data_IF_126964976319
#
_entry.id   IF_126964976319
#
_cell.length_a   1.000
_cell.length_b   1.000
_cell.length_c   1.000
_cell.angle_alpha   90.00
_cell.angle_beta   90.00
_cell.angle_gamma   90.00
#
_symmetry.space_group_name_H-M   'P 1'
#
loop_
_entity.id
_entity.type
_entity.pdbx_description
1 polymer ?
#
# COMPACT_ATOMS: atom_id res chain seq x y z
N UNK A 1 24.17 -30.30 50.59
CA UNK A 1 23.84 -29.25 49.94
C UNK A 1 24.99 -28.75 49.13
N UNK A 2 24.79 -29.69 47.94
CA UNK A 2 26.30 -28.95 46.78
C UNK A 2 25.95 -27.48 46.36
N UNK A 3 26.98 -27.02 47.35
CA UNK A 3 27.68 -25.42 46.76
C UNK A 3 27.23 -25.28 44.98
N UNK A 4 26.50 -25.07 44.22
CA UNK A 4 26.90 -24.80 42.95
C UNK A 4 27.81 -23.95 43.02
N UNK A 5 28.83 -23.43 41.82
CA UNK A 5 30.01 -22.74 41.76
C UNK A 5 29.23 -21.84 41.11
N UNK A 6 29.64 -20.41 40.53
CA UNK A 6 29.09 -18.96 40.38
C UNK A 6 28.93 -19.31 39.15
N UNK A 7 30.26 -20.04 38.26
CA UNK A 7 29.89 -20.79 37.09
C UNK A 7 28.32 -21.55 36.84
N UNK A 8 28.33 -21.97 37.54
CA UNK A 8 27.42 -22.89 37.12
C UNK A 8 26.13 -22.03 36.95
N UNK A 9 25.81 -21.65 38.37
CA UNK A 9 24.69 -20.77 38.35
C UNK A 9 24.63 -19.31 37.20
N UNK A 10 25.48 -19.39 36.64
CA UNK A 10 25.40 -18.44 35.38
C UNK A 10 25.26 -19.05 33.92
N UNK A 11 25.60 -20.16 33.80
CA UNK A 11 25.41 -21.14 32.95
C UNK A 11 23.81 -21.58 32.95
N UNK A 12 23.02 -21.58 34.08
CA UNK A 12 21.65 -22.31 34.52
C UNK A 12 20.76 -21.15 34.06
N UNK A 13 20.99 -19.61 34.69
CA UNK A 13 20.78 -18.04 34.33
C UNK A 13 20.57 -17.99 32.84
N UNK A 14 21.67 -18.48 32.01
CA UNK A 14 21.88 -17.87 30.76
C UNK A 14 20.93 -18.36 29.80
N UNK A 15 20.59 -19.54 30.09
CA UNK A 15 19.79 -20.63 28.86
C UNK A 15 18.47 -20.07 28.75
N UNK A 16 17.60 -19.67 29.54
CA UNK A 16 16.34 -19.08 29.27
C UNK A 16 16.08 -17.53 28.85
N UNK A 17 17.24 -17.04 29.00
CA UNK A 17 17.49 -15.77 28.68
C UNK A 17 17.86 -16.09 26.90
N UNK A 18 18.78 -16.90 26.48
CA UNK A 18 19.05 -17.05 25.59
C UNK A 18 17.70 -17.48 24.39
N UNK A 19 17.08 -18.55 24.99
CA UNK A 19 15.79 -18.72 24.13
C UNK A 19 14.44 -17.39 23.95
N UNK A 20 14.57 -16.63 24.64
CA UNK A 20 13.88 -15.17 24.77
C UNK A 20 14.40 -14.28 23.36
N UNK A 21 16.01 -13.80 23.82
CA UNK A 21 16.71 -13.00 22.48
C UNK A 21 16.34 -13.86 21.16
N UNK A 22 16.09 -14.94 21.26
CA UNK A 22 15.72 -15.71 19.78
C UNK A 22 14.62 -15.30 19.49
N UNK A 23 13.13 -15.63 20.58
CA UNK A 23 12.39 -15.46 20.05
C UNK A 23 11.92 -14.13 19.62
N UNK A 24 12.81 -12.68 20.19
CA UNK A 24 12.70 -11.44 19.90
C UNK A 24 13.16 -11.60 18.74
N UNK A 25 14.01 -11.43 17.60
CA UNK A 25 15.15 -11.61 17.35
C UNK A 25 13.87 -12.30 15.78
N UNK A 26 13.37 -13.28 16.31
CA UNK A 26 11.94 -14.03 15.02
C UNK A 26 11.20 -13.49 14.79
N UNK A 27 10.35 -12.30 16.02
CA UNK A 27 9.84 -11.64 15.86
C UNK A 27 10.26 -10.04 15.50
N UNK A 28 10.89 -9.12 15.72
CA UNK A 28 11.72 -8.32 14.93
C UNK A 28 11.80 -8.44 13.51
N UNK A 29 12.53 -9.84 13.00
CA UNK A 29 12.57 -10.42 11.87
C UNK A 29 11.34 -9.95 11.10
N UNK A 30 10.00 -10.79 11.67
CA UNK A 30 8.87 -10.65 11.13
C UNK A 30 8.27 -9.46 10.45
N UNK A 31 8.21 -8.39 11.85
CA UNK A 31 8.33 -7.02 11.74
C UNK A 31 8.88 -6.33 10.82
N UNK A 32 10.26 -6.33 10.23
CA UNK A 32 10.85 -5.74 9.85
C UNK A 32 10.45 -6.10 8.26
N UNK A 33 10.04 -7.36 7.80
CA UNK A 33 9.67 -7.83 6.61
C UNK A 33 8.63 -7.28 6.57
N UNK A 34 7.69 -7.02 6.98
CA UNK A 34 6.69 -6.49 7.23
C UNK A 34 6.21 -5.21 6.44
N UNK A 35 7.03 -4.60 7.53
CA UNK A 35 6.88 -2.90 7.96
C UNK A 35 8.34 -2.42 6.22
N UNK A 36 8.89 -3.12 5.81
CA UNK A 36 9.86 -3.14 4.89
C UNK A 36 8.74 -3.17 3.37
N UNK A 37 7.71 -4.04 3.64
CA UNK A 37 6.80 -4.40 2.16
C UNK A 37 5.78 -3.57 2.31
N UNK A 38 5.48 -2.14 3.53
CA UNK A 38 4.73 -1.23 3.23
C UNK A 38 3.10 -1.91 3.90
N UNK A 39 3.50 -2.63 5.01
CA UNK A 39 2.63 -3.48 5.68
C UNK A 39 1.96 -2.14 6.36
N UNK A 40 0.49 -2.06 6.90
CA UNK A 40 -0.35 -1.04 7.79
C UNK A 40 -0.03 -1.76 9.00
N UNK A 41 0.28 -0.91 10.00
CA UNK A 41 0.78 -1.00 11.42
C UNK A 41 -0.19 -1.44 12.71
N UNK A 42 -1.09 -1.83 12.16
CA UNK A 42 -2.50 -2.84 12.94
C UNK A 42 -1.94 -4.10 12.78
N UNK A 43 -1.87 -4.08 11.15
CA UNK A 43 -1.37 -5.55 10.59
C UNK A 43 0.10 -6.10 11.25
N UNK A 44 1.03 -5.25 10.90
CA UNK A 44 2.44 -5.72 11.77
C UNK A 44 2.27 -6.24 13.01
N UNK A 45 1.25 -5.39 13.75
CA UNK A 45 1.09 -5.85 15.62
C UNK A 45 0.73 -7.29 15.46
N UNK A 46 -0.62 -7.25 14.62
CA UNK A 46 -1.46 -8.54 14.48
C UNK A 46 -0.49 -9.64 13.94
N UNK A 47 0.38 -9.42 13.32
CA UNK A 47 1.04 -10.72 12.92
C UNK A 47 2.27 -11.29 14.03
N UNK A 48 3.01 -10.05 14.49
CA UNK A 48 3.65 -10.26 15.70
C UNK A 48 2.91 -10.63 16.74
N UNK A 49 2.22 -10.80 17.21
CA UNK A 49 0.90 -11.20 18.36
C UNK A 49 0.99 -12.78 17.70
N UNK A 50 0.64 -12.61 16.67
CA UNK A 50 -0.04 -14.14 16.32
C UNK A 50 1.57 -15.63 16.83
N UNK A 51 2.72 -14.78 15.98
CA UNK A 51 3.71 -15.32 15.90
C UNK A 51 4.38 -15.43 17.44
N UNK A 52 4.11 -14.81 18.18
CA UNK A 52 3.95 -14.74 19.85
C UNK A 52 3.63 -15.85 20.52
N UNK A 53 2.47 -15.67 19.94
CA UNK A 53 1.54 -16.85 20.64
C UNK A 53 1.85 -18.03 20.07
N UNK A 54 2.54 -18.59 18.73
CA UNK A 54 3.29 -19.35 18.18
C UNK A 54 4.35 -19.78 19.08
N UNK A 55 5.04 -19.01 19.36
CA UNK A 55 6.00 -19.11 20.16
C UNK A 55 5.88 -19.38 21.77
N UNK A 56 4.40 -19.57 22.44
CA UNK A 56 4.05 -19.17 23.81
C UNK A 56 4.70 -18.25 24.54
N UNK A 57 4.46 -17.26 23.66
CA UNK A 57 4.66 -16.11 24.97
C UNK A 57 3.55 -15.47 24.60
N UNK A 58 2.88 -15.11 25.90
CA UNK A 58 1.41 -14.24 26.18
C UNK A 58 1.21 -12.93 26.23
N UNK A 59 0.02 -12.60 25.42
CA UNK A 59 0.07 -11.13 25.02
C UNK A 59 0.08 -9.90 26.12
N UNK A 60 0.16 -10.55 27.57
CA UNK A 60 0.16 -9.86 28.56
C UNK A 60 0.92 -9.53 29.05
N UNK A 61 2.39 -9.84 28.26
CA UNK A 61 3.93 -9.80 28.62
C UNK A 61 4.61 -8.86 26.85
N UNK A 62 3.71 -8.79 26.46
CA UNK A 62 4.19 -8.45 24.81
C UNK A 62 4.12 -6.67 24.57
N UNK A 63 4.63 -6.09 24.87
CA UNK A 63 4.69 -4.80 24.38
C UNK A 63 5.23 -4.02 23.01
N UNK A 64 4.57 -3.63 21.50
CA UNK A 64 4.67 -3.58 20.73
C UNK A 64 4.59 -2.25 20.20
N UNK A 65 6.01 -1.50 19.92
CA UNK A 65 5.40 -0.19 19.77
C UNK A 65 6.24 0.27 18.59
N UNK A 66 5.37 0.47 17.25
CA UNK A 66 5.77 0.46 16.07
C UNK A 66 5.74 2.46 15.53
N UNK A 67 6.63 2.89 15.19
CA UNK A 67 7.04 3.97 14.41
C UNK A 67 7.33 4.07 13.04
N UNK A 68 7.45 4.63 11.69
CA UNK A 68 7.86 4.82 10.73
C UNK A 68 8.95 4.03 10.18
N UNK A 69 9.58 4.46 11.18
CA UNK A 69 11.21 3.87 10.54
C UNK A 69 11.86 2.56 11.63
N UNK A 70 11.19 2.54 13.21
CA UNK A 70 11.56 1.94 13.89
C UNK A 70 10.46 0.86 15.10
N UNK A 71 11.10 -0.18 14.95
CA UNK A 71 9.97 -1.74 15.80
C UNK A 71 10.72 -1.65 16.75
N UNK A 72 10.01 -1.41 18.16
CA UNK A 72 10.60 -1.90 19.63
C UNK A 72 9.34 -2.75 19.86
N UNK A 73 10.16 -3.98 20.48
CA UNK A 73 9.41 -4.94 20.97
C UNK A 73 9.92 -5.09 22.79
N UNK A 74 9.15 -5.09 23.46
CA UNK A 74 9.40 -5.13 24.71
C UNK A 74 8.82 -6.61 25.13
N UNK A 75 9.30 -7.59 26.19
CA UNK A 75 8.86 -8.44 26.77
C UNK A 75 9.22 -7.96 28.49
N UNK A 76 8.29 -8.54 28.97
CA UNK A 76 8.37 -7.94 30.64
C UNK A 76 7.97 -9.23 30.80
N UNK A 77 8.85 -10.37 31.66
CA UNK A 77 8.81 -11.66 32.78
C UNK A 77 9.74 -11.72 33.98
N UNK A 78 8.93 -12.18 35.08
CA UNK A 78 9.54 -11.97 36.53
C UNK A 78 10.40 -11.06 36.52
N UNK A 79 10.06 -9.94 36.51
CA UNK A 79 10.92 -8.75 37.23
C UNK A 79 11.83 -8.08 36.04
N UNK A 80 11.94 -8.85 34.92
CA UNK A 80 12.96 -8.68 34.14
C UNK A 80 11.98 -8.05 33.02
N UNK A 81 12.59 -6.43 32.17
CA UNK A 81 12.30 -5.93 30.83
C UNK A 81 13.51 -6.35 29.55
N UNK A 82 12.99 -6.95 28.95
CA UNK A 82 13.68 -6.75 27.74
C UNK A 82 13.43 -6.59 26.88
N UNK A 83 14.23 -4.79 26.35
CA UNK A 83 13.24 -4.49 25.19
C UNK A 83 14.24 -4.56 24.10
N UNK A 84 14.18 -4.87 22.95
CA UNK A 84 14.79 -4.79 21.57
C UNK A 84 14.37 -3.75 20.58
N UNK A 85 15.09 -3.33 19.48
CA UNK A 85 14.41 -2.43 18.57
C UNK A 85 15.34 -2.41 17.34
N UNK A 86 14.76 -2.05 15.84
CA UNK A 86 15.39 -2.44 14.74
C UNK A 86 14.72 -1.68 14.07
N UNK A 87 15.59 -0.58 13.31
CA UNK A 87 15.11 0.36 12.08
C UNK A 87 15.25 -0.19 11.52
N UNK A 88 14.34 -0.06 10.31
CA UNK A 88 13.82 0.26 9.55
C UNK A 88 13.51 1.05 7.94
N UNK A 89 14.57 1.76 7.31
CA UNK A 89 14.78 2.52 6.61
C UNK A 89 14.00 2.67 5.39
N UNK A 90 13.73 1.50 4.64
CA UNK A 90 13.57 1.18 2.76
C UNK A 90 11.52 0.75 3.33
N UNK A 91 10.63 0.97 2.50
CA UNK A 91 9.61 0.71 2.43
C UNK A 91 9.49 0.68 0.99
N UNK A 92 8.93 -0.47 0.07
CA UNK A 92 8.75 -0.61 -1.19
C UNK A 92 7.77 -1.80 -1.03
N UNK A 93 6.47 -1.33 -1.45
CA UNK A 93 5.08 -2.26 -1.30
C UNK A 93 5.56 -3.61 -2.14
N UNK A 94 5.19 -4.66 -1.32
CA UNK A 94 4.99 -6.42 -1.62
C UNK A 94 4.29 -7.18 -1.19
N UNK A 95 3.21 -7.19 -2.24
CA UNK A 95 1.94 -7.74 -1.66
C UNK A 95 1.88 -9.15 -1.02
N UNK A 96 3.15 -9.59 -1.79
CA UNK A 96 3.27 -11.11 -2.14
C UNK A 96 3.80 -11.86 -1.08
N UNK A 97 5.26 -10.87 -0.48
CA UNK A 97 5.82 -11.48 0.68
C UNK A 97 4.68 -10.63 1.95
N UNK A 98 4.01 -9.93 2.32
CA UNK A 98 2.86 -9.50 3.25
C UNK A 98 1.97 -10.84 3.17
N UNK A 99 1.38 -11.44 2.03
CA UNK A 99 0.32 -12.43 2.29
C UNK A 99 1.48 -13.75 2.52
N UNK A 100 3.01 -13.87 2.45
CA UNK A 100 3.92 -15.11 2.51
C UNK A 100 4.20 -15.14 4.02
N UNK A 101 4.63 -13.95 4.67
CA UNK A 101 4.75 -14.14 6.24
C UNK A 101 3.24 -14.46 6.86
N UNK A 102 2.10 -13.83 6.44
CA UNK A 102 0.77 -14.67 7.55
C UNK A 102 0.43 -15.80 7.29
N UNK A 103 1.12 -16.46 5.60
CA UNK A 103 0.45 -17.75 5.66
C UNK A 103 1.75 -18.83 6.34
N UNK A 104 3.32 -18.24 6.45
CA UNK A 104 3.71 -19.47 7.17
C UNK A 104 3.56 -19.15 8.40
N UNK A 105 2.97 -18.10 9.47
CA UNK A 105 2.93 -18.10 10.57
C UNK A 105 1.59 -19.11 10.84
N UNK A 106 0.59 -19.35 9.59
CA UNK A 106 -0.56 -20.33 10.00
C UNK A 106 0.09 -21.43 9.74
N UNK A 107 1.03 -21.49 9.02
CA UNK A 107 1.21 -23.14 8.68
C UNK A 107 2.26 -23.49 9.50
N UNK A 108 2.72 -22.54 10.50
CA UNK A 108 3.96 -23.11 11.66
C UNK A 108 3.21 -23.63 12.51
N UNK A 109 1.70 -23.12 12.96
CA UNK A 109 0.72 -23.55 13.82
C UNK A 109 0.05 -25.08 13.52
N UNK A 110 -0.45 -24.61 11.97
CA UNK A 110 -1.33 -26.15 11.94
C UNK A 110 -0.24 -27.44 11.33
N UNK A 111 1.16 -27.33 11.09
CA UNK A 111 2.49 -28.47 11.30
C UNK A 111 3.07 -28.38 12.32
N UNK A 112 2.83 -27.94 13.41
CA UNK A 112 3.54 -28.13 14.41
C UNK A 112 5.09 -27.51 14.51
N UNK A 113 5.43 -26.73 13.96
CA UNK A 113 6.68 -26.29 13.42
C UNK A 113 8.09 -26.35 15.01
N UNK A 114 9.11 -26.07 14.90
CA UNK A 114 9.85 -26.34 16.16
C UNK A 114 10.01 -24.51 15.53
N UNK A 115 10.96 -24.22 16.60
CA UNK A 115 10.90 -22.83 16.53
C UNK A 115 12.24 -22.49 15.55
N UNK A 116 13.39 -23.61 15.26
CA UNK A 116 14.51 -23.79 14.57
C UNK A 116 14.31 -23.51 12.87
N UNK A 117 12.64 -24.54 12.86
CA UNK A 117 12.17 -24.55 11.34
C UNK A 117 11.43 -22.99 10.72
N UNK A 118 10.35 -22.39 12.04
CA UNK A 118 10.11 -21.35 11.70
C UNK A 118 11.13 -20.07 11.30
N UNK A 119 12.26 -20.28 12.17
CA UNK A 119 12.98 -19.36 12.05
C UNK A 119 14.28 -19.39 10.85
N UNK A 120 14.09 -20.56 10.62
CA UNK A 120 14.77 -20.76 9.22
C UNK A 120 13.89 -20.25 8.01
N UNK A 121 12.99 -20.70 8.08
CA UNK A 121 11.82 -20.16 7.00
C UNK A 121 11.61 -18.68 6.95
N UNK A 122 11.01 -18.11 8.01
CA UNK A 122 11.42 -16.71 7.92
C UNK A 122 12.16 -15.75 7.34
N UNK A 123 13.56 -16.74 7.77
CA UNK A 123 14.97 -16.12 7.04
C UNK A 123 15.18 -16.34 5.48
N UNK A 124 14.55 -17.34 4.97
CA UNK A 124 14.65 -17.64 3.92
C UNK A 124 13.34 -16.81 2.66
N UNK A 125 12.31 -16.61 3.53
CA UNK A 125 10.95 -15.87 2.70
C UNK A 125 11.74 -14.64 1.58
N UNK A 126 12.34 -14.07 2.24
CA UNK A 126 13.58 -12.90 1.15
C UNK A 126 14.01 -13.46 -0.46
N UNK A 127 14.62 -14.68 0.25
CA UNK A 127 14.65 -15.51 -1.20
C UNK A 127 13.93 -16.19 -2.13
N UNK A 128 13.23 -16.30 -1.10
CA UNK A 128 11.62 -17.51 -2.05
C UNK A 128 11.08 -16.80 -2.52
N UNK A 129 10.46 -15.49 -1.98
CA UNK A 129 9.21 -15.06 -3.00
C UNK A 129 10.13 -14.09 -3.83
N UNK A 130 8.98 -14.86 -5.64
CA UNK A 130 9.45 -13.90 -6.20
C UNK A 130 8.85 -12.36 -6.97
N UNK A 131 9.85 -11.88 -7.41
CA UNK A 131 9.82 -10.42 -7.76
C UNK A 131 9.38 -10.10 -8.96
N UNK A 132 8.46 -9.19 -9.40
CA UNK A 132 8.49 -9.11 -10.74
C UNK A 132 10.06 -8.25 -11.23
N UNK A 133 10.33 -8.79 -12.20
CA UNK A 133 11.66 -7.81 -12.72
C UNK A 133 11.16 -6.72 -13.26
N UNK A 134 12.25 -5.81 -13.44
CA UNK A 134 11.93 -4.22 -13.86
C UNK A 134 11.08 -4.17 -14.72
N UNK A 135 11.36 -4.95 -15.81
CA UNK A 135 10.46 -4.52 -17.07
C UNK A 135 9.37 -4.41 -17.23
N UNK A 136 9.22 -6.02 -16.42
CA UNK A 136 7.17 -6.08 -16.36
C UNK A 136 6.59 -5.58 -15.57
N UNK A 137 7.56 -4.73 -14.62
CA UNK A 137 6.65 -3.39 -13.87
C UNK A 137 6.63 -2.06 -14.92
N UNK A 138 7.56 -2.07 -15.52
CA UNK A 138 7.71 -0.86 -16.24
C UNK A 138 6.16 -1.26 -17.07
N UNK A 139 6.10 -2.38 -17.90
CA UNK A 139 4.86 -2.03 -19.07
C UNK A 139 3.86 -2.38 -17.81
N UNK A 140 4.01 -3.15 -16.79
CA UNK A 140 2.43 -2.88 -15.50
C UNK A 140 2.26 -0.95 -15.65
N UNK A 141 3.17 -0.18 -15.03
CA UNK A 141 3.22 0.71 -14.79
C UNK A 141 2.66 1.64 -15.87
N UNK A 142 2.93 1.32 -17.51
CA UNK A 142 2.50 2.04 -18.80
C UNK A 142 0.90 1.67 -19.27
N UNK A 143 0.81 0.22 -18.80
CA UNK A 143 -0.30 -0.29 -18.86
C UNK A 143 -1.71 0.03 -17.74
N UNK A 144 -1.30 0.92 -16.73
CA UNK A 144 -1.91 0.65 -15.24
C UNK A 144 -2.75 2.58 -16.08
N UNK A 145 -1.35 3.53 -16.06
CA UNK A 145 -1.52 4.73 -16.90
C UNK A 145 -2.24 4.82 -17.69
N UNK A 146 -2.42 3.92 -18.77
CA UNK A 146 -3.36 4.12 -19.75
C UNK A 146 -4.33 3.82 -20.07
N UNK A 147 -4.54 2.50 -18.69
CA UNK A 147 -5.97 2.03 -18.49
C UNK A 147 -6.81 3.40 -17.44
N UNK A 148 -5.67 4.00 -16.61
CA UNK A 148 -6.27 5.10 -15.89
C UNK A 148 -7.20 6.16 -16.89
N UNK A 149 -6.50 6.30 -17.96
CA UNK A 149 -6.31 7.53 -19.58
C UNK A 149 -8.00 6.70 -19.96
N UNK A 150 -7.84 5.65 -20.12
CA UNK A 150 -8.88 4.91 -20.55
C UNK A 150 -10.63 5.33 -20.02
N UNK A 151 -9.99 5.29 -18.23
CA UNK A 151 -11.50 5.46 -17.63
C UNK A 151 -11.85 6.68 -17.65
N UNK A 152 -11.12 7.85 -18.07
CA UNK A 152 -11.05 8.70 -18.63
C UNK A 152 -11.64 9.24 -19.79
N UNK A 153 -11.85 7.98 -20.48
CA UNK A 153 -12.46 8.10 -21.59
C UNK A 153 -11.86 8.70 -22.63
N UNK A 154 -10.17 8.56 -22.52
CA UNK A 154 -9.82 9.16 -23.52
C UNK A 154 -9.48 8.51 -24.89
N UNK A 155 -9.34 9.26 -25.92
CA UNK A 155 -8.83 8.44 -27.35
C UNK A 155 -7.41 7.68 -27.48
N UNK A 156 -7.67 6.73 -28.64
CA UNK A 156 -6.59 5.50 -28.90
C UNK A 156 -5.42 6.05 -28.30
N UNK A 157 -4.88 7.26 -29.45
CA UNK A 157 -3.73 7.68 -29.72
C UNK A 157 -2.97 8.23 -28.59
N UNK A 158 -4.54 8.82 -27.62
CA UNK A 158 -3.81 9.48 -26.31
C UNK A 158 -3.47 8.32 -25.53
N UNK A 159 -3.91 7.29 -25.46
CA UNK A 159 -3.87 5.49 -24.70
C UNK A 159 -2.30 5.15 -24.67
N UNK A 160 -1.78 5.40 -26.16
CA UNK A 160 -0.59 5.05 -26.59
C UNK A 160 0.56 5.90 -26.28
N UNK A 161 0.30 7.31 -26.69
CA UNK A 161 1.22 8.52 -25.78
C UNK A 161 1.34 8.44 -24.09
N UNK A 162 0.06 7.74 -23.70
CA UNK A 162 0.05 8.00 -22.03
C UNK A 162 1.05 6.81 -22.00
N UNK A 163 0.98 5.37 -22.77
CA UNK A 163 1.69 3.94 -22.32
C UNK A 163 3.14 4.65 -22.51
N UNK A 164 3.35 5.36 -23.43
CA UNK A 164 4.86 5.48 -24.03
C UNK A 164 5.91 6.05 -23.01
N UNK A 165 4.81 7.37 -22.57
CA UNK A 165 5.52 8.13 -21.56
C UNK A 165 5.37 7.78 -20.36
N UNK A 166 4.69 6.87 -19.78
CA UNK A 166 4.37 6.50 -18.47
C UNK A 166 5.88 5.76 -18.22
N UNK A 167 6.04 4.85 -19.67
CA UNK A 167 7.36 3.61 -19.67
C UNK A 167 8.30 4.17 -19.55
N UNK A 168 8.74 5.30 -20.53
CA UNK A 168 9.83 6.37 -20.57
C UNK A 168 9.85 7.01 -19.02
N UNK A 169 8.85 7.73 -18.16
CA UNK A 169 9.35 7.90 -16.44
C UNK A 169 9.31 7.07 -15.70
N UNK A 170 8.76 5.82 -15.88
CA UNK A 170 9.31 4.43 -14.69
C UNK A 170 10.79 4.48 -15.18
N UNK A 171 11.31 3.98 -16.28
CA UNK A 171 12.84 3.50 -16.32
C UNK A 171 13.78 4.69 -16.19
N UNK A 172 13.31 5.84 -15.93
CA UNK A 172 14.12 7.17 -15.73
C UNK A 172 14.08 7.17 -14.24
N UNK A 173 12.80 6.76 -13.76
CA UNK A 173 13.15 6.64 -12.34
C UNK A 173 14.01 5.60 -11.69
N UNK A 174 13.86 4.49 -12.58
CA UNK A 174 14.94 3.14 -11.88
C UNK A 174 16.10 3.77 -12.25
N UNK A 175 16.55 4.54 -13.52
CA UNK A 175 17.76 5.23 -13.36
C UNK A 175 18.19 5.91 -12.33
N UNK A 176 17.48 7.17 -11.98
CA UNK A 176 17.97 7.86 -10.71
C UNK A 176 18.44 7.04 -9.63
N UNK A 177 17.15 6.05 -9.49
CA UNK A 177 17.25 5.11 -8.39
C UNK A 177 18.74 4.32 -7.80
N UNK A 178 19.11 3.38 -8.99
CA UNK A 178 20.80 3.23 -9.50
C UNK A 178 21.76 4.17 -9.62
N UNK A 179 21.66 5.16 -10.03
CA UNK A 179 22.62 6.50 -9.84
C UNK A 179 23.00 7.20 -8.30
N UNK A 180 21.86 6.71 -6.96
CA UNK A 180 21.69 7.17 -6.06
C UNK A 180 21.03 8.48 -5.96
N UNK A 181 20.19 9.07 -6.58
CA UNK A 181 19.74 10.10 -6.62
C UNK A 181 18.24 9.75 -5.00
N UNK A 182 18.13 10.73 -4.46
CA UNK A 182 17.11 10.71 -3.48
C UNK A 182 15.35 10.57 -4.33
N UNK A 183 14.85 10.02 -3.03
CA UNK A 183 13.70 9.57 -3.94
C UNK A 183 12.71 10.62 -4.53
N UNK A 184 12.61 11.79 -4.17
CA UNK A 184 12.14 12.76 -4.12
C UNK A 184 12.97 13.53 -5.29
N UNK A 185 13.69 13.78 -5.43
CA UNK A 185 14.43 14.03 -7.26
C UNK A 185 14.49 13.04 -7.93
N UNK A 186 14.19 11.73 -7.57
CA UNK A 186 14.11 10.87 -8.81
C UNK A 186 12.87 10.85 -9.36
N UNK A 187 11.25 11.43 -8.56
CA UNK A 187 10.13 11.48 -8.55
C UNK A 187 10.04 12.33 -9.27
N UNK A 188 10.93 14.14 -9.30
CA UNK A 188 10.78 15.11 -10.04
C UNK A 188 11.15 14.65 -11.64
N UNK A 189 12.40 13.98 -11.43
CA UNK A 189 13.05 13.90 -12.85
C UNK A 189 12.01 12.73 -13.47
N UNK A 190 11.96 11.85 -13.16
CA UNK A 190 10.50 10.98 -13.78
C UNK A 190 9.06 11.52 -14.26
N UNK A 191 8.90 12.84 -13.53
CA UNK A 191 7.41 13.58 -13.73
C UNK A 191 8.01 14.57 -15.03
N UNK A 192 8.73 15.18 -15.03
CA UNK A 192 9.49 15.82 -15.70
C UNK A 192 9.79 15.20 -17.13
N UNK A 193 10.41 14.07 -17.39
CA UNK A 193 10.91 13.59 -18.70
C UNK A 193 9.42 12.64 -18.83
N UNK A 194 8.57 12.09 -18.23
CA UNK A 194 6.72 11.91 -18.75
C UNK A 194 6.14 12.63 -19.37
N UNK A 195 6.12 13.95 -18.94
CA UNK A 195 5.59 14.71 -19.41
C UNK A 195 6.03 15.54 -20.61
N UNK A 196 7.46 16.06 -20.46
CA UNK A 196 8.40 16.46 -21.65
C UNK A 196 8.24 15.81 -22.68
N UNK A 197 8.58 14.37 -22.76
CA UNK A 197 8.18 13.69 -23.81
C UNK A 197 6.34 14.03 -24.32
N UNK A 198 5.65 13.77 -24.00
CA UNK A 198 4.03 13.85 -23.83
C UNK A 198 4.02 15.15 -24.94
N UNK A 199 4.60 16.30 -24.05
CA UNK A 199 4.65 17.74 -25.06
C UNK A 199 5.24 17.22 -26.16
N UNK A 200 6.60 16.40 -26.24
CA UNK A 200 7.02 16.47 -27.70
C UNK A 200 5.87 15.84 -28.67
N UNK A 201 5.56 14.81 -28.45
CA UNK A 201 3.93 13.58 -29.12
C UNK A 201 3.02 15.42 -29.42
N UNK A 202 2.76 15.72 -28.79
CA UNK A 202 1.87 17.36 -28.92
C UNK A 202 2.16 17.83 -30.40
N UNK A 203 3.52 18.48 -30.17
CA UNK A 203 3.74 19.21 -31.28
C UNK A 203 3.93 18.53 -32.40
N UNK A 204 3.96 16.72 -32.74
CA UNK A 204 3.59 16.43 -34.11
C UNK A 204 2.39 15.66 -34.60
N UNK A 205 1.51 15.69 -32.96
CA UNK A 205 0.48 15.05 -33.36
C UNK A 205 -0.75 15.37 -32.76
N UNK A 206 -1.89 15.93 -33.36
CA UNK A 206 -3.07 16.38 -32.79
C UNK A 206 -3.85 15.39 -31.38
N UNK A 207 -3.37 15.50 -30.39
CA UNK A 207 -4.28 15.40 -29.17
C UNK A 207 -5.11 15.67 -28.36
N UNK A 208 -6.41 15.32 -29.19
CA UNK A 208 -8.09 15.76 -28.61
C UNK A 208 -8.09 15.68 -27.31
N UNK A 209 -7.15 14.47 -26.87
CA UNK A 209 -7.16 14.70 -25.06
C UNK A 209 -6.07 14.22 -24.88
N UNK A 210 -5.33 15.66 -24.85
CA UNK A 210 -3.77 15.65 -24.42
C UNK A 210 -3.49 16.24 -22.32
N UNK A 211 -4.82 16.74 -22.09
CA UNK A 211 -4.73 16.83 -20.52
C UNK A 211 -4.94 15.35 -19.80
N UNK A 212 -5.24 14.36 -20.20
CA UNK A 212 -5.46 13.14 -19.82
C UNK A 212 -4.27 12.31 -19.70
N UNK A 213 -3.31 12.72 -21.27
CA UNK A 213 -2.39 12.54 -21.12
C UNK A 213 -1.11 12.68 -20.20
N UNK A 214 -0.92 14.07 -19.64
CA UNK A 214 -0.21 14.93 -19.30
C UNK A 214 -0.49 14.14 -17.71
N UNK A 215 -1.40 14.29 -17.03
CA UNK A 215 -2.05 14.08 -15.97
C UNK A 215 -1.62 12.25 -15.76
N UNK A 216 -2.29 11.73 -16.51
CA UNK A 216 -2.25 10.18 -16.43
C UNK A 216 -0.83 9.92 -16.52
N UNK A 217 0.19 9.84 -17.62
CA UNK A 217 1.33 9.24 -18.08
C UNK A 217 2.34 9.61 -16.20
N UNK A 218 1.90 10.15 -15.28
CA UNK A 218 2.49 10.53 -14.15
C UNK A 218 1.59 9.86 -12.86
N UNK A 219 0.34 9.56 -13.05
CA UNK A 219 -0.43 9.28 -11.67
C UNK A 219 0.06 7.66 -10.94
N UNK A 220 1.35 6.84 -11.77
CA UNK A 220 1.64 5.74 -11.31
C UNK A 220 2.49 6.18 -10.35
N UNK A 221 3.18 7.23 -10.17
CA UNK A 221 4.02 7.71 -9.28
C UNK A 221 3.13 8.04 -7.77
N UNK A 222 1.82 8.40 -7.44
CA UNK A 222 1.10 8.75 -6.47
C UNK A 222 1.62 7.49 -5.47
N UNK A 223 1.71 7.59 -4.20
CA UNK A 223 2.13 6.86 -3.07
C UNK A 223 0.75 6.30 -2.73
N UNK A 224 -0.27 5.35 -3.38
CA UNK A 224 -1.69 5.26 -2.60
C UNK A 224 -1.31 4.19 -1.89
N UNK A 225 -0.40 3.44 -2.10
CA UNK A 225 -0.55 2.68 -0.79
C UNK A 225 -0.15 3.47 0.60
N UNK A 226 0.86 4.04 0.64
CA UNK A 226 1.22 4.84 1.89
C UNK A 226 0.22 6.23 2.47
N UNK A 227 -1.01 6.47 1.39
CA UNK A 227 -2.03 7.65 1.75
C UNK A 227 -2.60 6.31 2.39
N UNK A 228 -3.27 6.01 2.04
CA UNK A 228 -4.44 4.55 2.26
C UNK A 228 -4.01 4.16 3.78
N UNK A 229 -2.86 3.33 3.75
CA UNK A 229 -2.14 3.09 5.39
C UNK A 229 -2.12 4.63 6.00
N UNK A 230 -1.74 5.38 5.82
CA UNK A 230 -1.58 6.75 6.63
C UNK A 230 -3.08 6.71 7.32
N UNK A 231 -4.37 7.39 6.74
CA UNK A 231 -5.63 6.82 7.56
C UNK A 231 -5.76 5.69 7.99
N UNK A 232 -5.39 4.63 7.74
CA UNK A 232 -5.71 3.63 9.18
C UNK A 232 -5.27 3.50 9.85
N UNK A 233 -3.78 3.53 9.85
CA UNK A 233 -2.72 3.80 11.08
C UNK A 233 -3.28 5.21 11.96
N UNK A 234 -3.75 5.86 11.44
CA UNK A 234 -4.19 7.33 12.71
C UNK A 234 -5.74 6.79 13.04
N UNK A 235 -6.47 6.59 12.74
CA UNK A 235 -8.02 5.86 12.87
C UNK A 235 -7.66 4.87 14.11
N UNK A 236 -6.64 4.26 13.64
CA UNK A 236 -6.08 3.00 14.81
C UNK A 236 -5.16 3.23 16.22
N UNK A 237 -5.17 4.40 16.39
CA UNK A 237 -4.37 5.15 16.60
C UNK A 237 -2.85 5.12 16.98
N UNK A 238 -2.57 4.58 15.87
CA UNK A 238 -1.29 4.61 15.31
C UNK A 238 -0.71 5.78 14.87
N UNK A 239 -1.02 6.98 15.03
CA UNK A 239 -1.00 8.63 14.62
C UNK A 239 0.29 9.22 14.55
N UNK A 240 1.51 9.01 14.96
CA UNK A 240 2.70 9.05 14.58
C UNK A 240 3.42 8.10 13.29
N UNK A 241 3.05 6.91 13.28
CA UNK A 241 3.10 6.41 12.03
C UNK A 241 1.75 6.80 11.10
N UNK A 242 1.01 6.97 11.06
CA UNK A 242 -0.23 7.58 10.21
C UNK A 242 0.42 9.09 9.53
N UNK A 243 0.63 9.95 10.46
CA UNK A 243 1.29 11.06 10.02
C UNK A 243 2.39 11.56 9.67
N UNK A 244 3.54 10.75 9.63
CA UNK A 244 4.89 10.53 9.14
C UNK A 244 4.61 9.59 7.69
N UNK A 245 3.86 8.92 7.28
CA UNK A 245 3.31 8.46 6.18
C UNK A 245 2.72 9.45 5.70
N UNK A 246 1.73 9.96 5.66
CA UNK A 246 1.00 11.78 5.34
C UNK A 246 2.29 12.47 4.46
N UNK A 247 3.05 12.55 5.83
CA UNK A 247 3.86 13.73 5.30
C UNK A 247 4.65 13.36 4.27
N UNK A 248 5.35 12.19 4.54
CA UNK A 248 5.94 11.56 2.77
C UNK A 248 5.48 11.09 2.37
N UNK A 249 4.25 11.18 1.93
CA UNK A 249 3.40 11.09 0.46
C UNK A 249 3.16 12.66 0.20
N UNK A 250 2.92 13.62 0.96
CA UNK A 250 3.02 15.28 0.28
C UNK A 250 4.17 15.47 0.13
N UNK A 251 5.41 15.28 0.09
CA UNK A 251 6.66 15.26 -0.23
C UNK A 251 6.69 14.84 -1.82
N UNK A 252 6.51 13.71 -1.26
CA UNK A 252 6.33 12.89 -3.00
C UNK A 252 5.60 13.27 -3.79
N UNK A 253 3.80 14.05 -3.65
CA UNK A 253 3.52 14.35 -4.78
C UNK A 253 3.76 15.78 -5.14
N UNK A 254 4.46 16.57 -4.41
CA UNK A 254 5.16 17.64 -3.96
C UNK A 254 6.14 18.01 -5.05
N UNK A 255 7.09 17.07 -4.76
CA UNK A 255 8.39 17.06 -5.76
C UNK A 255 7.78 16.30 -7.38
N UNK A 256 6.91 15.64 -7.26
CA UNK A 256 6.29 15.47 -8.14
C UNK A 256 5.80 15.97 -9.31
N UNK A 257 5.35 17.10 -8.67
CA UNK A 257 4.40 18.47 -8.59
C UNK A 257 5.27 19.32 -9.36
N UNK A 258 6.58 19.40 -9.04
CA UNK A 258 7.77 20.65 -9.59
C UNK A 258 8.37 20.18 -10.34
N UNK A 259 8.35 18.55 -10.52
CA UNK A 259 8.98 18.19 -12.12
C UNK A 259 8.10 18.52 -13.05
N UNK A 260 6.63 18.33 -13.08
CA UNK A 260 5.77 18.34 -13.40
C UNK A 260 5.43 19.70 -14.54
N UNK A 261 5.47 20.94 -13.06
CA UNK A 261 5.58 22.00 -13.47
C UNK A 261 7.02 22.87 -14.13
N UNK A 262 8.31 22.33 -13.78
CA UNK A 262 9.33 22.52 -14.70
C UNK A 262 9.08 21.69 -16.55
N UNK A 263 8.41 20.73 -16.91
CA UNK A 263 8.25 20.30 -18.09
C UNK A 263 7.26 21.37 -18.56
N UNK A 264 6.47 22.15 -17.97
CA UNK A 264 5.52 23.06 -18.35
C UNK A 264 6.27 24.22 -18.75
N UNK A 265 6.74 24.68 -18.04
CA UNK A 265 7.73 25.70 -17.88
C UNK A 265 8.65 26.25 -19.33
N UNK A 266 9.00 24.56 -19.62
CA UNK A 266 9.46 24.44 -21.06
C UNK A 266 8.78 23.90 -22.39
N UNK A 267 7.87 23.95 -22.01
CA UNK A 267 6.87 23.32 -22.98
C UNK A 267 5.72 24.52 -22.68
N UNK A 268 5.77 25.72 -23.96
CA UNK A 268 4.51 26.21 -24.28
C UNK A 268 3.14 25.69 -24.57
N UNK A 269 2.52 24.74 -23.32
CA UNK A 269 1.32 24.34 -23.90
C UNK A 269 -0.25 25.45 -24.04
N UNK A 270 -1.18 25.43 -24.24
CA UNK A 270 -2.29 26.30 -24.22
C UNK A 270 -2.26 25.62 -22.89
N UNK A 271 -3.21 27.00 -22.35
CA UNK A 271 -3.83 27.12 -20.94
C UNK A 271 -4.75 25.82 -20.66
N UNK A 272 -4.59 25.35 -19.16
CA UNK A 272 -4.73 23.80 -19.18
C UNK A 272 -6.73 24.10 -18.79
N UNK A 273 -7.49 24.53 -20.11
CA UNK A 273 -8.89 24.37 -19.99
C UNK A 273 -9.44 23.14 -18.91
N UNK A 274 -10.22 23.45 -18.03
CA UNK A 274 -10.68 22.39 -16.62
C UNK A 274 -11.39 21.33 -17.94
N UNK A 275 -10.70 20.47 -18.24
CA UNK A 275 -11.91 19.38 -18.54
C UNK A 275 -12.71 18.61 -17.81
N UNK A 276 -13.89 19.25 -18.12
CA UNK A 276 -15.26 18.12 -17.04
C UNK A 276 -14.59 16.65 -17.13
N UNK A 277 -14.49 15.85 -16.07
CA UNK A 277 -14.67 14.36 -16.40
C UNK A 277 -15.64 14.31 -16.47
N UNK A 278 -16.61 13.66 -17.30
CA UNK A 278 -17.74 13.41 -17.27
C UNK A 278 -17.59 12.12 -16.48
N UNK A 279 -17.87 11.40 -15.47
CA UNK A 279 -18.31 9.97 -15.30
C UNK A 279 -19.34 9.35 -15.57
N UNK A 280 -19.12 8.10 -16.50
CA UNK A 280 -20.18 7.44 -16.96
C UNK A 280 -20.57 6.43 -16.30
N UNK A 281 -21.89 5.59 -15.95
CA UNK A 281 -22.31 4.83 -15.28
C UNK A 281 -21.64 3.36 -15.25
N UNK A 282 -21.73 2.89 -17.05
CA UNK A 282 -21.63 1.81 -17.05
C UNK A 282 -21.08 2.43 -18.76
N UNK A 283 -19.60 2.39 -19.18
CA UNK A 283 -19.00 2.42 -20.61
C UNK A 283 -17.97 1.45 -20.48
N UNK A 284 -17.85 0.89 -21.40
CA UNK A 284 -16.60 -0.40 -21.93
C UNK A 284 -14.96 0.15 -21.71
N UNK A 285 -15.30 1.50 -21.77
CA UNK A 285 -14.01 2.33 -21.55
C UNK A 285 -13.90 2.23 -19.76
N UNK A 286 -14.67 2.18 -19.40
CA UNK A 286 -14.69 2.13 -17.69
C UNK A 286 -14.36 0.88 -17.22
N UNK A 287 -15.17 0.02 -17.58
CA UNK A 287 -15.06 -1.31 -16.90
C UNK A 287 -13.40 -1.94 -17.68
N UNK A 288 -13.14 -1.80 -18.80
CA UNK A 288 -11.95 -2.10 -19.34
C UNK A 288 -10.72 -1.16 -18.30
N UNK A 289 -10.97 -0.07 -18.03
CA UNK A 289 -9.96 1.08 -17.76
C UNK A 289 -9.14 0.79 -16.46
N UNK A 290 -10.73 0.65 -15.50
CA UNK A 290 -10.61 0.08 -14.23
C UNK A 290 -9.95 -1.35 -13.83
N UNK A 291 -10.54 -2.54 -14.55
CA UNK A 291 -9.79 -3.23 -14.85
C UNK A 291 -8.32 -3.53 -14.76
N UNK A 292 -7.86 -2.95 -16.04
CA UNK A 292 -6.30 -2.39 -16.39
C UNK A 292 -5.60 -1.93 -15.20
N UNK A 293 -6.30 -0.96 -14.89
CA UNK A 293 -5.51 -0.13 -13.68
C UNK A 293 -5.17 -0.70 -12.77
N UNK A 294 -6.28 -1.17 -12.05
CA UNK A 294 -6.16 -1.91 -10.48
C UNK A 294 -5.15 -3.24 -10.77
N UNK A 295 -5.33 -3.90 -11.91
CA UNK A 295 -4.59 -5.11 -12.27
C UNK A 295 -2.98 -5.10 -12.48
N UNK A 296 -2.89 -3.60 -13.08
CA UNK A 296 -1.56 -3.56 -13.68
C UNK A 296 -0.81 -2.70 -12.06
N UNK A 297 -1.39 -1.66 -11.49
CA UNK A 297 -1.55 -1.89 -10.28
C UNK A 297 -0.75 -2.49 -9.19
N UNK A 298 -1.44 -3.57 -9.29
CA UNK A 298 -0.87 -4.86 -8.24
C UNK A 298 0.08 -5.76 -8.89
N UNK A 299 0.52 -5.50 -10.20
CA UNK A 299 1.90 -6.08 -10.71
C UNK A 299 3.01 -5.00 -10.21
N UNK A 300 2.67 -4.06 -9.65
CA UNK A 300 3.43 -2.66 -9.14
C UNK A 300 3.88 -3.27 -8.21
N UNK A 301 2.74 -3.17 -7.08
CA UNK A 301 2.52 -3.66 -5.64
C UNK A 301 3.35 -5.26 -5.29
N UNK A 302 3.72 -5.80 -6.67
CA UNK A 302 4.50 -7.14 -6.64
C UNK A 302 3.46 -8.46 -5.82
N UNK A 303 1.75 -8.03 -6.25
CA UNK A 303 0.89 -9.18 -5.98
C UNK A 303 1.25 -10.19 -6.31
N UNK A 304 0.65 -11.69 -5.61
CA UNK A 304 0.78 -12.72 -6.34
C UNK A 304 -0.16 -12.86 -7.66
N UNK A 305 0.81 -13.19 -8.77
CA UNK A 305 -0.31 -13.40 -10.34
C UNK A 305 -1.26 -13.91 -10.68
N UNK A 306 -1.83 -14.90 -9.68
CA UNK A 306 -2.83 -15.41 -9.48
C UNK A 306 -4.01 -14.81 -8.58
N UNK A 307 -3.61 -13.74 -8.12
CA UNK A 307 -4.92 -12.52 -7.77
C UNK A 307 -4.95 -11.49 -8.50
N UNK A 308 -4.35 -11.51 -9.51
CA UNK A 308 -4.47 -10.49 -10.43
C UNK A 308 -5.79 -10.24 -10.77
N UNK A 309 -6.31 -11.17 -11.97
CA UNK A 309 -7.70 -10.69 -12.18
C UNK A 309 -8.91 -10.43 -10.82
N UNK A 310 -8.72 -11.32 -9.96
CA UNK A 310 -9.27 -10.68 -8.92
C UNK A 310 -9.56 -9.41 -8.29
N UNK A 311 -8.29 -8.74 -8.69
CA UNK A 311 -7.97 -7.24 -8.20
C UNK A 311 -8.64 -6.04 -9.24
N UNK A 312 -7.90 -6.56 -10.52
CA UNK A 312 -8.74 -6.15 -11.81
C UNK A 312 -10.46 -5.86 -11.28
N UNK A 313 -11.07 -6.88 -10.93
CA UNK A 313 -12.62 -6.94 -10.64
C UNK A 313 -12.47 -6.16 -9.85
N UNK A 314 -12.33 -6.44 -8.47
CA UNK A 314 -12.17 -5.20 -7.39
C UNK A 314 -12.23 -4.01 -7.85
N UNK A 315 -11.47 -3.26 -8.69
CA UNK A 315 -11.36 -2.32 -10.06
C UNK A 315 -12.41 -1.89 -10.32
N UNK A 316 -12.90 -2.75 -11.21
CA UNK A 316 -14.14 -2.66 -11.87
C UNK A 316 -15.36 -2.41 -10.76
N UNK A 317 -15.97 -2.98 -9.58
CA UNK A 317 -16.90 -3.32 -8.58
C UNK A 317 -16.88 -1.65 -8.18
N UNK A 318 -15.30 -1.11 -7.42
CA UNK A 318 -15.43 0.30 -7.01
C UNK A 318 -15.53 1.31 -7.95
N UNK A 319 -15.01 1.55 -8.96
CA UNK A 319 -15.41 2.45 -9.51
C UNK A 319 -16.83 2.45 -10.48
N UNK A 320 -17.82 1.18 -10.47
CA UNK A 320 -19.18 1.43 -10.91
C UNK A 320 -19.12 1.94 -10.23
N UNK A 321 -19.50 0.88 -8.96
CA UNK A 321 -20.70 1.68 -7.84
C UNK A 321 -20.22 3.03 -7.16
N UNK A 322 -19.01 3.28 -7.74
CA UNK A 322 -18.46 5.15 -6.93
C UNK A 322 -19.78 6.11 -7.78
N UNK A 323 -19.43 5.58 -9.35
CA UNK A 323 -19.82 6.33 -10.58
C UNK A 323 -21.51 6.29 -10.53
N UNK A 324 -22.18 4.67 -9.97
CA UNK A 324 -23.53 4.75 -9.46
C UNK A 324 -23.83 5.81 -8.41
N UNK A 325 -23.08 5.75 -7.65
CA UNK A 325 -23.77 6.69 -6.03
C UNK A 325 -23.34 8.37 -6.78
N UNK A 326 -22.37 8.54 -7.42
CA UNK A 326 -22.23 10.21 -8.19
C UNK A 326 -23.45 10.47 -8.77
N UNK A 327 -23.79 9.69 -10.01
CA UNK A 327 -25.00 10.27 -11.07
C UNK A 327 -25.73 9.96 -11.03
N UNK A 328 -26.41 9.00 -10.00
CA UNK A 328 -27.63 8.27 -10.18
C UNK A 328 -28.70 8.72 -8.73
N UNK A 329 -27.41 8.36 -7.84
CA UNK A 329 -27.65 9.38 -6.12
C UNK A 329 -27.13 10.66 -5.80
N UNK A 330 -26.60 11.57 -6.76
CA UNK A 330 -25.86 12.68 -6.80
C UNK A 330 -25.09 12.96 -5.01
N UNK A 331 -24.74 11.71 -5.31
CA UNK A 331 -23.39 12.08 -4.00
C UNK A 331 -22.29 12.44 -4.50
N UNK A 332 -21.86 13.30 -3.14
CA UNK A 332 -20.35 14.31 -3.38
C UNK A 332 -19.68 13.08 -3.68
N UNK A 333 -18.45 13.42 -4.41
CA UNK A 333 -16.93 12.12 -4.70
C UNK A 333 -17.06 11.64 -3.61
N UNK A 334 -16.45 12.20 -2.28
CA UNK A 334 -15.76 11.54 -1.41
C UNK A 334 -16.67 10.44 -0.78
N UNK A 335 -17.94 11.12 -0.49
CA UNK A 335 -19.46 9.82 -0.19
C UNK A 335 -19.57 8.73 -1.23
N UNK A 336 -18.99 9.10 -2.54
CA UNK A 336 -19.43 7.92 -3.48
C UNK A 336 -18.40 6.80 -3.44
N UNK A 337 -16.69 7.04 -3.11
CA UNK A 337 -16.00 6.95 -3.40
C UNK A 337 -15.43 6.04 -2.08
N UNK A 338 -15.87 6.35 -0.49
CA UNK A 338 -16.19 5.48 0.32
C UNK A 338 -17.16 4.70 0.29
N UNK A 339 -18.56 4.81 -0.46
CA UNK A 339 -19.37 3.53 -0.51
C UNK A 339 -18.97 2.57 -1.74
N UNK A 340 -18.27 3.22 -2.57
CA UNK A 340 -17.76 2.06 -3.55
C UNK A 340 -16.13 1.14 -3.23
N UNK A 341 -15.74 1.81 -1.87
CA UNK A 341 -14.39 1.08 -1.48
C UNK A 341 -14.99 0.46 -0.50
N UNK A 342 -16.13 0.77 0.35
CA UNK A 342 -16.61 0.05 1.48
C UNK A 342 -17.29 -1.32 0.82
N UNK A 343 -17.84 -1.52 -0.13
CA UNK A 343 -18.78 -2.26 -0.54
C UNK A 343 -17.84 -3.52 -1.45
N UNK A 344 -16.48 -3.16 -2.10
CA UNK A 344 -15.33 -3.87 -2.90
C UNK A 344 -15.38 -4.59 -1.89
N UNK A 345 -14.06 -3.92 -0.64
CA UNK A 345 -14.06 -4.48 0.66
C UNK A 345 -14.92 -5.69 1.57
N UNK A 346 -15.97 -5.44 1.58
CA UNK A 346 -16.88 -6.19 1.96
C UNK A 346 -16.72 -7.59 1.38
N UNK A 347 -16.63 -7.79 -0.17
CA UNK A 347 -17.30 -9.30 -0.93
C UNK A 347 -15.79 -9.41 -0.70
N UNK A 348 -14.60 -8.18 -0.87
CA UNK A 348 -13.25 -9.29 -0.51
C UNK A 348 -12.77 -9.82 0.71
N UNK A 349 -13.46 -9.43 1.94
CA UNK A 349 -13.48 -10.18 3.19
C UNK A 349 -13.93 -11.79 2.54
N UNK A 350 -15.15 -12.05 2.56
CA UNK A 350 -15.04 -13.76 2.12
C UNK A 350 -14.41 -13.86 1.07
N UNK A 351 -13.95 -13.40 -0.03
CA UNK A 351 -13.54 -13.99 -1.29
C UNK A 351 -11.71 -13.62 -1.07
N UNK A 352 -11.30 -13.26 0.29
CA UNK A 352 -9.89 -13.47 0.98
C UNK A 352 -9.97 -14.66 1.52
N UNK A 353 -11.09 -15.25 2.35
CA UNK A 353 -10.74 -16.64 2.76
C UNK A 353 -10.97 -18.12 2.21
N UNK A 354 -11.56 -17.64 0.74
CA UNK A 354 -11.72 -18.47 -0.18
C UNK A 354 -10.34 -18.81 -1.07
N UNK A 355 -9.85 -17.71 -1.08
CA UNK A 355 -8.62 -17.79 -1.79
C UNK A 355 -7.08 -17.89 -1.24
N UNK A 356 -7.55 -18.26 0.34
CA UNK A 356 -6.75 -18.22 1.57
C UNK A 356 -5.44 -17.14 1.46
N UNK A 357 -5.97 -16.03 0.99
CA UNK A 357 -5.28 -14.86 1.06
C UNK A 357 -5.87 -13.71 1.80
N UNK A 358 -4.62 -12.66 2.61
CA UNK A 358 -4.98 -11.67 3.60
C UNK A 358 -5.98 -10.47 2.80
N UNK A 359 -6.82 -10.20 3.20
CA UNK A 359 -7.85 -9.39 2.73
C UNK A 359 -7.00 -7.35 1.95
N UNK A 360 -6.05 -7.47 2.93
CA UNK A 360 -5.32 -6.04 2.01
C UNK A 360 -4.65 -6.07 1.08
N UNK A 361 -3.97 -7.39 1.00
CA UNK A 361 -3.50 -7.69 -0.40
C UNK A 361 -4.55 -7.66 -1.83
N UNK A 362 -5.51 -7.82 -1.60
CA UNK A 362 -6.81 -7.92 -2.57
C UNK A 362 -7.49 -5.99 -2.64
N UNK A 363 -7.34 -5.79 -1.68
CA UNK A 363 -8.41 -4.26 -1.22
C UNK A 363 -7.89 -3.07 -1.81
N UNK A 364 -6.33 -3.55 -0.96
CA UNK A 364 -5.54 -1.99 -1.23
C UNK A 364 -5.35 -1.79 -2.65
N UNK A 365 -4.68 -2.37 -4.00
CA UNK A 365 -4.86 -2.39 -4.98
C UNK A 365 -5.91 -2.19 -5.82
N UNK A 366 -6.78 -2.80 -5.41
CA UNK A 366 -7.81 -2.47 -6.31
C UNK A 366 -8.86 -1.28 -6.23
N UNK A 367 -8.39 -0.52 -4.85
CA UNK A 367 -8.71 0.77 -4.38
C UNK A 367 -8.16 1.97 -4.91
N UNK A 368 -7.07 1.56 -5.81
CA UNK A 368 -6.15 2.62 -6.36
C UNK A 368 -7.05 2.94 -7.52
N UNK A 369 -7.81 2.63 -8.33
CA UNK A 369 -8.56 3.08 -9.04
C UNK A 369 -9.64 4.29 -9.01
N UNK A 370 -9.75 4.23 -7.37
CA UNK A 370 -10.21 5.26 -6.94
C UNK A 370 -10.13 6.59 -6.65
N UNK A 371 -8.66 6.32 -6.63
CA UNK A 371 -7.47 7.63 -6.24
C UNK A 371 -7.66 8.71 -7.33
N UNK A 372 -8.17 10.00 -6.15
CA UNK A 372 -8.22 11.34 -6.62
C UNK A 372 -7.07 11.84 -7.10
N UNK A 373 -6.47 11.39 -7.70
CA UNK A 373 -5.05 11.78 -8.82
C UNK A 373 -4.89 12.94 -9.30
N UNK A 374 -5.78 13.59 -9.99
CA UNK A 374 -6.34 14.95 -10.82
C UNK A 374 -6.50 15.52 -10.05
N UNK A 375 -7.46 15.75 -9.14
CA UNK A 375 -7.75 16.45 -7.64
C UNK A 375 -6.34 16.77 -6.91
N UNK A 376 -5.61 15.94 -6.73
CA UNK A 376 -3.98 16.10 -5.66
C UNK A 376 -3.63 17.13 -6.77
N UNK A 377 -3.46 16.44 -7.95
CA UNK A 377 -2.29 17.16 -9.06
C UNK A 377 -2.73 18.80 -9.46
N UNK A 378 -4.00 19.22 -9.62
CA UNK A 378 -4.80 19.88 -9.96
C UNK A 378 -4.77 20.89 -9.12
N UNK A 379 -5.24 21.05 -7.33
CA UNK A 379 -4.49 21.40 -6.08
C UNK A 379 -3.30 21.63 -5.82
N UNK A 380 -2.25 20.97 -5.83
CA UNK A 380 -0.81 21.25 -6.09
C UNK A 380 -0.46 22.38 -6.81
N UNK A 381 -1.13 21.61 -8.28
CA UNK A 381 -0.17 22.94 -9.58
C UNK A 381 -1.16 24.47 -9.20
N UNK A 382 -2.04 24.38 -8.81
CA UNK A 382 -3.25 25.58 -8.51
C UNK A 382 -1.89 26.33 -7.52
N UNK A 383 -1.47 25.53 -6.50
CA UNK A 383 -1.01 26.25 -4.90
C UNK A 383 0.57 26.84 -6.00
N UNK A 384 1.01 26.08 -6.76
CA UNK A 384 2.66 27.15 -7.31
C UNK A 384 2.07 27.96 -8.26
N UNK A 385 1.14 28.07 -8.93
CA UNK A 385 0.35 29.07 -9.26
C UNK A 385 -0.30 30.50 -8.56
N UNK A 386 -0.16 30.30 -7.77
CA UNK A 386 -1.23 30.70 -6.84
C UNK A 386 -1.32 32.75 -7.12
N UNK A 387 -0.37 32.95 -7.37
CA UNK A 387 -0.30 34.46 -7.69
C UNK A 387 -0.75 34.92 -8.74
N UNK A 388 -1.36 34.02 -9.98
CA UNK A 388 -1.29 34.28 -10.78
C UNK A 388 -3.44 33.59 -11.02
N UNK A 389 -3.53 33.17 -9.87
CA UNK A 389 -4.99 32.95 -9.94
C UNK A 389 -5.79 34.29 -9.66
N UNK A 390 -7.48 34.42 -9.94
CA UNK A 390 -8.15 34.86 -9.69
C UNK A 390 -9.07 34.19 -8.54
N UNK A 391 -9.96 35.26 -8.35
CA UNK A 391 -11.05 34.51 -7.37
C UNK A 391 -11.72 33.16 -7.62
N UNK A 392 -12.10 32.82 -8.69
CA UNK A 392 -12.55 31.45 -9.27
C UNK A 392 -11.72 30.65 -9.25
N UNK A 393 -10.53 31.20 -9.34
CA UNK A 393 -9.33 29.94 -9.32
C UNK A 393 -8.71 29.51 -7.89
N UNK A 394 -8.85 30.30 -7.03
CA UNK A 394 -8.60 30.21 -5.68
C UNK A 394 -9.83 29.16 -4.94
N UNK A 395 -11.20 29.78 -5.38
CA UNK A 395 -11.80 28.76 -4.86
C UNK A 395 -12.04 26.81 -5.45
N UNK A 396 -11.86 26.98 -7.16
CA UNK A 396 -11.58 25.84 -7.63
C UNK A 396 -10.22 25.11 -7.42
N UNK A 397 -9.50 25.62 -6.77
CA UNK A 397 -8.25 25.04 -6.03
C UNK A 397 -8.23 24.54 -4.47
N UNK A 398 -9.14 24.99 -3.57
CA UNK A 398 -9.90 24.76 -2.46
C UNK A 398 -10.43 23.33 -2.68
N UNK A 399 -11.81 24.02 -3.57
CA UNK A 399 -12.82 22.18 -3.79
C UNK A 399 -11.87 21.40 -4.62
N UNK A 400 -10.76 20.91 -5.58
CA UNK A 400 -9.57 20.20 -5.76
C UNK A 400 -9.49 19.90 -4.44
N UNK A 401 -8.60 21.00 -3.39
CA UNK A 401 -7.47 20.10 -2.57
C UNK A 401 -8.84 19.56 -1.44
N UNK A 402 -9.52 19.98 -0.88
CA UNK A 402 -10.50 19.67 0.33
C UNK A 402 -11.86 18.05 -0.56
N UNK A 403 -11.72 17.86 -1.49
CA UNK A 403 -12.25 16.68 -2.48
C UNK A 403 -11.59 15.98 -2.49
N UNK A 404 -10.59 15.55 -3.31
CA UNK A 404 -9.22 15.10 -3.16
C UNK A 404 -8.94 15.02 -1.90
N UNK A 405 -8.34 15.49 -0.82
CA UNK A 405 -8.25 14.96 0.68
C UNK A 405 -9.39 14.23 1.07
N UNK A 406 -10.56 14.65 1.36
CA UNK A 406 -11.70 13.96 2.05
C UNK A 406 -11.80 12.75 1.02
N UNK A 407 -11.60 12.59 -0.40
CA UNK A 407 -11.95 11.09 -1.25
C UNK A 407 -11.19 10.21 -0.56
N UNK A 408 -9.66 10.15 -0.63
CA UNK A 408 -9.15 9.63 0.31
C UNK A 408 -9.04 9.04 1.20
N UNK A 409 -9.79 9.91 2.21
CA UNK A 409 -10.29 10.03 3.86
C UNK A 409 -11.61 8.66 3.22
N UNK A 410 -12.25 9.05 2.37
CA UNK A 410 -13.61 8.42 2.44
C UNK A 410 -12.82 6.66 1.47
N UNK A 411 -12.16 6.45 1.11
CA UNK A 411 -11.74 5.48 0.24
C UNK A 411 -11.01 4.96 1.51
N UNK A 412 -9.75 5.61 2.44
CA UNK A 412 -8.99 4.26 3.33
C UNK A 412 -10.40 3.89 4.80
N UNK A 413 -11.21 4.99 4.97
CA UNK A 413 -12.47 4.23 5.82
C UNK A 413 -13.16 3.28 5.12
N UNK A 414 -14.00 3.73 3.99
CA UNK A 414 -14.04 2.47 3.31
C UNK A 414 -13.77 1.32 3.26
N UNK A 415 -12.11 0.89 3.11
CA UNK A 415 -11.33 0.11 3.47
C UNK A 415 -11.70 -0.31 4.51
N UNK A 416 -11.09 0.24 5.46
CA UNK A 416 -10.39 -0.26 6.94
C UNK A 416 -11.71 -0.79 7.57
N UNK A 417 -13.15 0.02 7.51
CA UNK A 417 -14.42 -0.38 8.11
C UNK A 417 -14.96 -1.95 8.34
N UNK A 418 -14.70 -2.16 7.23
CA UNK A 418 -14.97 -3.88 6.40
C UNK A 418 -14.37 -4.53 7.35
N UNK A 419 -13.01 -4.27 7.40
CA UNK A 419 -11.85 -5.63 7.23
C UNK A 419 -11.46 -5.35 8.79
N UNK A 420 -11.93 -4.05 9.38
CA UNK A 420 -12.00 -4.31 11.21
C UNK A 420 -12.83 -5.10 11.34
N UNK A 421 -14.75 -4.59 11.40
CA UNK A 421 -15.49 -5.32 11.53
C UNK A 421 -15.49 -7.16 11.95
N UNK A 422 -15.09 -7.24 9.80
CA UNK A 422 -14.41 -8.28 9.73
C UNK A 422 -13.36 -9.32 10.57
N UNK A 423 -12.40 -8.20 10.58
CA UNK A 423 -11.60 -8.87 11.67
C UNK A 423 -11.75 -9.51 13.34
N UNK A 424 -12.51 -8.69 13.78
CA UNK A 424 -13.04 -8.85 14.80
C UNK A 424 -13.80 -10.32 15.48
N UNK A 425 -14.62 -10.34 14.20
CA UNK A 425 -15.86 -11.51 13.84
C UNK A 425 -14.38 -12.81 13.83
N UNK A 426 -13.36 -12.51 12.61
CA UNK A 426 -12.62 -13.98 12.15
C UNK A 426 -12.04 -14.19 13.53
N UNK A 427 -11.51 -12.95 13.93
CA UNK A 427 -10.71 -13.30 15.39
C UNK A 427 -11.15 -13.99 16.47
N UNK A 428 -12.09 -14.01 16.78
CA UNK A 428 -12.89 -14.78 17.63
C UNK A 428 -12.85 -16.20 17.21
N UNK A 429 -13.31 -16.22 15.60
CA UNK A 429 -12.84 -17.89 15.59
C UNK A 429 -11.01 -18.31 14.96
N UNK A 430 -10.64 -17.25 15.08
CA UNK A 430 -9.42 -17.74 15.00
C UNK A 430 -8.23 -17.94 16.01
N UNK A 431 -8.85 -17.29 17.02
CA UNK A 431 -7.97 -17.12 18.82
C UNK A 431 -8.91 -18.64 19.14
N UNK A 432 -10.39 -19.16 19.36
CA UNK A 432 -10.96 -20.34 19.37
C UNK A 432 -10.03 -21.53 18.63
N UNK A 433 -9.70 -21.77 17.38
CA UNK A 433 -9.05 -22.18 16.56
C UNK A 433 -7.54 -22.32 16.76
N UNK A 434 -6.73 -21.36 17.63
CA UNK A 434 -5.48 -21.03 18.39
C UNK A 434 -5.50 -21.94 19.10
N UNK A 435 -6.62 -21.68 20.09
CA UNK A 435 -6.70 -22.23 21.52
C UNK A 435 -6.85 -23.62 21.52
N UNK A 436 -7.54 -23.88 20.46
CA UNK A 436 -8.06 -25.52 19.99
C UNK A 436 -6.31 -26.11 19.75
N UNK A 437 -5.49 -25.52 18.85
CA UNK A 437 -4.44 -26.25 18.05
C UNK A 437 -3.21 -26.09 19.37
N UNK A 438 -3.56 -24.89 20.98
CA UNK A 438 -2.52 -25.20 21.24
C UNK A 438 -2.83 -26.49 22.33
N UNK A 439 -4.51 -26.31 22.58
CA UNK A 439 -4.23 -27.72 23.44
C UNK A 439 -4.24 -28.97 22.81
N UNK A 440 -4.31 -29.06 21.43
CA UNK A 440 -3.59 -30.27 20.91
C UNK A 440 -2.05 -30.67 21.35
N UNK A 441 -1.28 -29.21 20.86
CA UNK A 441 0.00 -29.34 21.39
C UNK A 441 0.24 -29.59 22.62
N UNK A 442 -0.39 -29.05 23.34
CA UNK A 442 0.36 -29.65 24.95
C UNK A 442 -0.47 -30.85 25.14
N UNK A 443 -1.08 -31.35 24.11
CA UNK A 443 -1.43 -32.83 24.81
C UNK A 443 -0.56 -33.99 23.88
N UNK A 444 0.60 -33.15 23.24
CA UNK A 444 1.10 -34.21 22.52
C UNK A 444 2.18 -33.95 23.06
N UNK A 445 2.82 -33.14 23.55
CA UNK A 445 4.10 -32.55 24.14
C UNK A 445 4.36 -33.28 25.25
N UNK A 446 2.83 -33.61 25.97
CA UNK A 446 2.87 -34.45 27.92
C UNK A 446 2.91 -36.44 27.36
N UNK A 447 2.84 -36.63 26.45
CA UNK A 447 3.17 -38.01 26.17
C UNK A 447 4.57 -38.35 25.78
#
# INVERSE_FOLDING_TARGET
MKQFTLEEKNEVLETPFIHIHRKLDVLLNIAKLLMECGADTVRIVSEIQQAATFMGIPHNYLNIHISYTTIMINIFHEERSITVFRKTPIHVPNMAMINAVSKLTWRAFERHYSLTTYERLVGKLQQTIPVYPVWAKGIACALGSAGLAYLYSADIIALVVTFICSLCGYFMRVLSQRLGFNEYLGNAICAFTAMFIAYGFYTFIELGSLVYVLVCCTLFMIPGVPLINSVIDTINNHILSGITRAIRTLLIVGSMTLGMAMALYFSPLPAFNFVDIKPHIFSIAQIIGSFVSAASFAVLFNSPARLLPFIGLGGVVCVTIRNLMLLEYGFALPGATFIGAAVMSVIFVKLSTWLRTSGPVLVVPSAIALMPGILLYRFLFDILHINSLNESGLLYMAQNGTTGVLSIVGIAVGVAVPNVLAQRYLQNRKNQRTQELMATRHASDGQ
#
